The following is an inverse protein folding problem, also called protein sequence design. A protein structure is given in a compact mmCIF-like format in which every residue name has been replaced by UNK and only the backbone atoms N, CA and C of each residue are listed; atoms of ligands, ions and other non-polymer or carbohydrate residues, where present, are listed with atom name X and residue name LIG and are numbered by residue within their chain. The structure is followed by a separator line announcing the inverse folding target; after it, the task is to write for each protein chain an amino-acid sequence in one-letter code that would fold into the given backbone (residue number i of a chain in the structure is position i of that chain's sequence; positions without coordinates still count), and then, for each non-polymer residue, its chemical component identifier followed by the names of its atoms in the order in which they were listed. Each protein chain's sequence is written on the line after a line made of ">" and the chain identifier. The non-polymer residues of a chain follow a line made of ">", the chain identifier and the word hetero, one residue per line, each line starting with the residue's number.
data_IF_044536259690
#
_entry.id   IF_044536259690
#
_cell.length_a   1.000
_cell.length_b   1.000
_cell.length_c   1.000
_cell.angle_alpha   90.00
_cell.angle_beta   90.00
_cell.angle_gamma   90.00
#
_symmetry.space_group_name_H-M   'P 1'
#
loop_
_entity.id
_entity.type
_entity.pdbx_description
1 polymer ?
#
# COMPACT_ATOMS: atom_id res chain seq x y z
N UNK A 1 -3.65 -13.62 5.74
CA UNK A 1 -3.49 -13.10 7.05
C UNK A 1 -4.13 -11.47 6.74
N UNK A 2 -4.68 -10.97 8.04
CA UNK A 2 -5.56 -9.67 7.56
C UNK A 2 -5.17 -8.63 8.69
N UNK A 3 -5.74 -7.32 8.42
CA UNK A 3 -5.78 -6.93 9.39
C UNK A 3 -6.28 -5.29 9.42
N UNK A 4 -6.48 -4.53 10.05
CA UNK A 4 -7.27 -3.07 10.37
C UNK A 4 -6.02 -2.01 10.08
N UNK A 5 -6.20 -1.07 8.75
CA UNK A 5 -4.99 0.07 9.16
C UNK A 5 -6.25 1.26 8.73
N UNK A 6 -6.22 2.05 9.46
CA UNK A 6 -7.68 3.50 9.38
C UNK A 6 -8.67 3.18 8.91
N UNK A 7 -9.20 3.57 7.69
CA UNK A 7 -9.83 2.98 6.96
C UNK A 7 -9.63 1.99 6.08
N UNK A 8 -8.83 1.55 6.23
CA UNK A 8 -8.41 0.18 4.92
C UNK A 8 -8.71 -1.02 5.89
N UNK A 9 -8.90 -2.12 5.34
CA UNK A 9 -8.80 -3.58 5.83
C UNK A 9 -7.73 -4.07 4.52
N UNK A 10 -6.36 -4.10 4.85
CA UNK A 10 -5.44 -4.85 4.20
C UNK A 10 -5.63 -6.81 4.90
N UNK A 11 -5.39 -7.46 2.93
CA UNK A 11 -5.18 -8.63 3.45
C UNK A 11 -3.78 -9.51 2.87
N UNK A 12 -3.12 -10.04 3.34
CA UNK A 12 -2.01 -10.94 2.56
C UNK A 12 -2.33 -11.98 2.52
N UNK A 13 -2.57 -13.45 0.85
CA UNK A 13 -2.70 -14.48 1.04
C UNK A 13 -3.11 -15.09 -0.31
N UNK A 14 -2.89 -16.24 -0.53
CA UNK A 14 -3.41 -16.40 -1.87
C UNK A 14 -2.14 -17.28 -2.41
N UNK A 15 -2.15 -18.11 -3.61
CA UNK A 15 -0.81 -18.73 -4.20
C UNK A 15 -0.83 -18.51 -5.69
N UNK A 16 -0.20 -17.26 -6.38
CA UNK A 16 0.42 -16.57 -5.95
C UNK A 16 0.12 -15.15 -4.37
N UNK A 17 0.67 -15.24 -3.90
CA UNK A 17 0.43 -14.11 -2.58
C UNK A 17 -0.18 -12.93 -2.98
N UNK A 18 -0.96 -12.39 -2.66
CA UNK A 18 -1.21 -11.13 -3.27
C UNK A 18 -1.56 -10.06 -1.71
N UNK A 19 -1.76 -8.83 -2.18
CA UNK A 19 -2.03 -7.51 -0.85
C UNK A 19 -2.78 -6.88 -1.06
N UNK A 20 -4.31 -6.77 -0.86
CA UNK A 20 -5.31 -6.67 -1.01
C UNK A 20 -5.78 -5.18 0.04
N UNK A 21 -6.12 -4.06 -0.61
CA UNK A 21 -6.03 -3.04 -0.17
C UNK A 21 -8.08 -2.69 -0.28
N UNK A 22 -8.74 -2.83 0.38
CA UNK A 22 -9.86 -2.23 0.61
C UNK A 22 -10.23 -1.05 1.56
N UNK A 23 -10.99 -0.31 0.78
CA UNK A 23 -11.17 0.55 1.50
C UNK A 23 -13.25 0.65 2.31
N UNK A 24 -12.60 1.08 3.52
CA UNK A 24 -13.91 0.82 4.24
C UNK A 24 -15.60 1.45 4.08
N UNK A 25 -14.63 2.62 3.97
CA UNK A 25 -16.14 3.74 3.84
C UNK A 25 -16.55 3.77 2.72
N UNK A 26 -15.73 3.32 1.66
CA UNK A 26 -15.80 3.53 0.05
C UNK A 26 -16.28 2.29 -0.73
N UNK A 27 -16.37 1.03 0.08
CA UNK A 27 -16.48 -0.25 0.03
C UNK A 27 -16.22 -0.64 -1.18
N UNK A 28 -14.94 -0.36 -1.81
CA UNK A 28 -14.02 -0.79 -2.70
C UNK A 28 -12.59 -0.81 -2.84
N UNK A 29 -11.93 -2.23 -3.91
CA UNK A 29 -11.15 -2.47 -3.73
C UNK A 29 -9.92 -1.33 -3.98
N UNK A 30 -9.27 -0.32 -3.13
CA UNK A 30 -8.29 0.55 -3.38
C UNK A 30 -7.12 0.16 -4.60
N UNK A 31 -6.56 -1.12 -3.81
CA UNK A 31 -5.26 -1.42 -4.56
C UNK A 31 -5.00 -2.90 -3.96
N UNK A 32 -4.63 -3.34 -5.30
CA UNK A 32 -3.81 -4.98 -5.30
C UNK A 32 -2.86 -5.17 -5.91
N UNK A 33 -1.72 -5.73 -5.33
CA UNK A 33 -0.26 -5.90 -5.37
C UNK A 33 -0.22 -7.26 -5.31
N UNK A 34 0.39 -7.95 -6.70
CA UNK A 34 1.17 -9.48 -6.54
C UNK A 34 2.26 -9.50 -6.30
N UNK A 35 3.01 -11.02 -5.73
CA UNK A 35 3.86 -10.74 -5.27
C UNK A 35 5.18 -10.50 -5.58
N UNK A 36 5.71 -9.89 -6.51
CA UNK A 36 7.02 -9.24 -6.84
C UNK A 36 6.77 -7.52 -6.54
N UNK A 37 5.03 -7.51 -6.79
CA UNK A 37 4.85 -5.54 -6.49
C UNK A 37 5.34 -5.67 -4.86
N UNK A 38 4.70 -6.65 -3.88
CA UNK A 38 5.00 -6.78 -2.41
C UNK A 38 6.31 -6.98 -2.07
N UNK A 39 7.24 -7.47 -2.51
CA UNK A 39 8.74 -7.59 -2.39
C UNK A 39 9.03 -5.74 -2.91
N UNK A 40 8.90 -4.86 -3.75
CA UNK A 40 9.47 -4.07 -3.93
C UNK A 40 8.45 -3.25 -3.18
N UNK A 41 7.26 -2.95 -2.99
CA UNK A 41 6.58 -2.50 -1.63
C UNK A 41 7.39 -2.35 -0.34
N UNK A 42 7.59 -3.58 -0.51
CA UNK A 42 8.69 -4.22 1.05
C UNK A 42 10.36 -3.49 1.07
N UNK A 43 10.88 -2.88 -0.16
CA UNK A 43 11.77 -2.19 -0.28
C UNK A 43 11.53 -0.75 -0.18
N UNK A 44 10.53 -0.18 -0.96
CA UNK A 44 10.11 0.86 -0.85
C UNK A 44 9.76 1.58 0.82
N UNK A 45 9.05 0.71 1.55
CA UNK A 45 8.54 0.88 2.77
C UNK A 45 9.97 0.92 3.87
N UNK A 46 11.17 0.04 3.46
CA UNK A 46 11.94 0.27 4.04
C UNK A 46 12.62 1.41 4.13
N UNK A 47 12.78 2.06 3.27
CA UNK A 47 13.52 3.56 2.76
C UNK A 47 12.47 4.73 3.23
N UNK A 48 13.20 5.28 4.37
CA UNK A 48 12.28 6.53 4.31
C UNK A 48 12.67 8.37 4.07
N UNK A 49 12.40 7.87 2.65
CA UNK A 49 12.86 8.99 1.76
C UNK A 49 11.85 9.69 0.51
N UNK A 50 11.10 10.52 0.21
CA UNK A 50 10.46 10.62 -0.55
C UNK A 50 10.73 10.69 -2.22
N UNK A 51 9.86 9.55 -2.69
CA UNK A 51 10.11 9.14 -4.03
C UNK A 51 8.65 8.96 -4.85
N UNK A 52 9.06 9.14 -6.04
CA UNK A 52 7.50 8.45 -7.28
C UNK A 52 8.26 7.21 -7.93
N UNK A 53 6.99 6.27 -7.65
CA UNK A 53 7.00 4.72 -8.30
C UNK A 53 6.08 4.44 -8.37
N UNK A 54 6.21 3.43 -10.07
CA UNK A 54 5.14 2.79 -10.21
C UNK A 54 4.84 1.74 -10.26
N UNK A 55 4.29 0.82 -9.30
CA UNK A 55 4.09 -0.33 -9.16
C UNK A 55 2.77 -1.31 -9.34
N UNK A 56 2.93 -1.66 -10.73
CA UNK A 56 1.88 -2.32 -11.50
C UNK A 56 1.22 -1.15 -11.97
N UNK A 57 0.05 -1.41 -11.67
CA UNK A 57 -0.85 -0.43 -12.38
C UNK A 57 -0.94 0.80 -11.36
N UNK A 58 -0.41 1.11 -10.40
CA UNK A 58 -0.24 1.83 -9.32
C UNK A 58 0.87 3.23 -9.57
N UNK A 59 0.27 4.29 -9.24
CA UNK A 59 1.38 5.28 -8.84
C UNK A 59 1.51 5.48 -7.14
N UNK A 60 2.53 5.23 -6.55
CA UNK A 60 2.89 5.50 -5.63
C UNK A 60 3.70 6.77 -5.34
N UNK A 61 3.40 7.53 -4.29
CA UNK A 61 3.81 8.61 -3.78
C UNK A 61 4.46 8.48 -2.36
N UNK A 62 5.33 8.58 -1.89
CA UNK A 62 5.70 8.53 -0.81
C UNK A 62 6.41 10.02 -0.31
N UNK A 63 5.72 10.53 0.58
CA UNK A 63 6.13 12.22 0.99
C UNK A 63 7.09 11.80 2.08
N UNK A 64 7.83 13.27 1.88
CA UNK A 64 9.05 13.22 3.16
C UNK A 64 8.72 13.66 4.76
N UNK A 65 7.19 13.12 4.91
CA UNK A 65 6.82 13.35 6.20
C UNK A 65 6.70 11.48 6.38
N UNK A 66 6.98 10.39 5.77
CA UNK A 66 6.47 9.64 5.89
C UNK A 66 5.25 8.69 5.55
N UNK A 67 4.29 9.66 4.66
CA UNK A 67 3.43 9.22 4.52
C UNK A 67 3.19 8.64 2.87
N UNK A 68 2.23 8.01 2.39
CA UNK A 68 2.25 7.29 0.96
C UNK A 68 0.84 7.42 0.41
N UNK A 69 0.81 8.04 -0.42
CA UNK A 69 -0.33 8.22 -1.46
C UNK A 69 -0.15 6.93 -2.77
N UNK A 70 -1.60 6.28 -2.52
CA UNK A 70 -1.61 5.56 -3.74
C UNK A 70 -2.48 5.75 -5.06
N UNK A 71 -2.45 6.09 -6.18
CA UNK A 71 -2.69 6.35 -7.28
C UNK A 71 -3.10 5.29 -8.48
N UNK A 72 -4.16 5.79 -9.24
CA UNK A 72 -4.28 5.14 -10.48
C UNK A 72 -3.64 5.66 -11.81
N UNK A 73 -3.55 4.79 -12.69
CA UNK A 73 -2.78 5.52 -13.67
C UNK A 73 -3.51 6.60 -14.20
N UNK A 74 -5.28 6.76 -14.20
CA UNK A 74 -5.91 7.87 -14.48
C UNK A 74 -5.67 8.95 -13.74
N UNK A 75 -4.49 9.04 -12.39
CA UNK A 75 -4.22 10.21 -11.71
C UNK A 75 -5.15 10.59 -10.76
N UNK A 76 -6.17 9.09 -10.48
CA UNK A 76 -7.31 9.50 -9.22
C UNK A 76 -6.56 8.94 -8.10
N UNK A 77 -6.69 9.10 -6.89
CA UNK A 77 -6.04 8.84 -5.25
C UNK A 77 -7.19 7.80 -5.32
N UNK A 78 -6.39 6.22 -5.10
CA UNK A 78 -7.42 5.30 -4.54
C UNK A 78 -7.17 4.97 -3.35
N UNK A 79 -5.82 5.22 -2.25
CA UNK A 79 -5.68 4.88 -1.19
C UNK A 79 -4.37 6.21 -0.70
N UNK A 80 -4.69 6.77 0.72
CA UNK A 80 -3.69 7.28 1.43
C UNK A 80 -3.72 6.81 2.96
N UNK A 81 -2.58 6.57 3.58
CA UNK A 81 -1.89 6.12 4.23
C UNK A 81 -0.82 7.37 5.09
N UNK A 82 -1.12 7.60 6.43
CA UNK A 82 -0.30 8.87 7.10
C UNK A 82 1.07 7.68 7.54
N UNK A 83 1.92 8.54 8.24
CA UNK A 83 3.08 7.92 8.90
C UNK A 83 2.73 6.52 9.75
N UNK A 84 1.86 6.86 10.53
CA UNK A 84 1.69 5.61 11.81
C UNK A 84 0.99 4.34 10.63
N UNK A 85 0.27 4.73 10.10
CA UNK A 85 -0.77 3.54 9.16
C UNK A 85 0.82 2.58 8.55
N UNK A 86 1.36 3.55 7.79
CA UNK A 86 2.45 3.31 7.04
C UNK A 86 3.63 2.22 8.08
N UNK A 87 4.04 2.52 9.15
CA UNK A 87 4.81 2.50 10.19
C UNK A 87 3.81 0.94 10.47
N UNK A 88 2.45 1.09 10.51
CA UNK A 88 1.43 -0.21 10.59
C UNK A 88 1.90 -0.95 9.52
N UNK A 89 1.65 -0.77 8.46
CA UNK A 89 2.07 -1.55 7.33
C UNK A 89 3.14 -2.02 7.20
N UNK A 90 4.12 -1.46 7.03
CA UNK A 90 5.70 -2.58 7.41
C UNK A 90 5.39 -3.50 8.73
N UNK A 91 4.97 -3.36 9.46
CA UNK A 91 4.74 -4.55 10.63
C UNK A 91 4.32 -5.60 10.18
N UNK A 92 2.99 -5.36 9.48
CA UNK A 92 1.96 -6.35 8.50
C UNK A 92 2.64 -7.11 7.55
N UNK A 93 3.43 -6.27 7.07
CA UNK A 93 4.44 -7.02 6.06
C UNK A 93 5.90 -7.84 6.56
N UNK A 94 6.26 -7.83 7.40
CA UNK A 94 7.13 -8.44 8.28
C UNK A 94 8.49 -7.66 7.97
N UNK A 95 8.12 -5.78 7.47
CA UNK A 95 9.55 -5.28 7.53
C UNK A 95 9.74 -5.04 8.91
#
# INVERSE_FOLDING_TARGET
>A
METLIGEYEISLGGEPPALTILHLIRGNLAARFGGNEIAELRELLAVEQKRIRTLGSYQLIFGASGDMAVYHQNGQRNAYFNADQIAALRRFLGN
#
